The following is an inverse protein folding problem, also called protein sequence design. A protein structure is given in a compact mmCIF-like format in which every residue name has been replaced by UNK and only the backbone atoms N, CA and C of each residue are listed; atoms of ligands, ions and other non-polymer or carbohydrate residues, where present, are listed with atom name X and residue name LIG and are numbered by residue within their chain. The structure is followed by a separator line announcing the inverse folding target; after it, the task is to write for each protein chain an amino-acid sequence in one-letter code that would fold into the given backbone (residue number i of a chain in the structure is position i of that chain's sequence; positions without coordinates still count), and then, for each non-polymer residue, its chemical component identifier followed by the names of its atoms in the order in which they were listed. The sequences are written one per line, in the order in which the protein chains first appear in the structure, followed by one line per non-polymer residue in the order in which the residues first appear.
data_IF_950038108107
#
_entry.id   IF_950038108107
#
_cell.length_a   1.000
_cell.length_b   1.000
_cell.length_c   1.000
_cell.angle_alpha   90.00
_cell.angle_beta   90.00
_cell.angle_gamma   90.00
#
_symmetry.space_group_name_H-M   'P 1'
#
loop_
_entity.id
_entity.type
_entity.pdbx_description
1 polymer ?
#
# COMPACT_ATOMS: atom_id res chain seq x y z
N UNK A 1 21.66 -3.29 8.21
CA UNK A 1 21.12 -3.99 7.07
C UNK A 1 19.50 -3.55 8.25
N UNK A 2 19.32 -3.59 9.26
CA UNK A 2 17.71 -3.28 9.82
C UNK A 2 16.96 -2.04 9.02
N UNK A 3 17.77 -0.82 9.17
CA UNK A 3 17.06 0.50 8.40
C UNK A 3 16.53 -0.08 7.06
N UNK A 4 17.11 -0.95 6.47
CA UNK A 4 16.31 -1.01 4.82
C UNK A 4 14.91 -2.13 5.31
N UNK A 5 15.09 -3.40 6.04
CA UNK A 5 14.23 -4.17 6.22
C UNK A 5 12.69 -3.16 6.97
N UNK A 6 13.21 -2.67 7.71
CA UNK A 6 12.08 -1.64 8.48
C UNK A 6 11.70 -0.67 7.41
N UNK A 7 12.20 0.19 6.59
CA UNK A 7 11.66 1.07 5.52
C UNK A 7 10.96 -0.05 4.97
N UNK A 8 11.42 -1.11 4.30
CA UNK A 8 10.52 -2.02 3.27
C UNK A 8 9.64 -2.23 4.45
N UNK A 9 9.23 -2.84 5.30
CA UNK A 9 8.41 -3.14 6.07
C UNK A 9 7.19 -2.47 6.04
N UNK A 10 7.80 -1.19 6.42
CA UNK A 10 6.64 -0.10 7.28
C UNK A 10 6.26 0.33 5.42
N UNK A 11 6.38 0.65 4.50
CA UNK A 11 5.91 0.76 3.08
C UNK A 11 5.23 -0.37 2.64
N UNK A 12 5.66 -1.18 2.56
CA UNK A 12 5.07 -2.92 2.60
C UNK A 12 3.43 -2.81 3.00
N UNK A 13 3.43 -2.41 4.39
CA UNK A 13 2.06 -2.24 4.98
C UNK A 13 1.44 -1.59 4.65
N UNK A 14 1.88 -0.32 4.52
CA UNK A 14 0.97 0.48 3.92
C UNK A 14 0.48 0.67 2.87
N UNK A 15 0.87 -0.23 1.87
CA UNK A 15 0.76 -0.43 0.31
C UNK A 15 -0.23 -1.64 0.74
N UNK A 16 -0.21 -2.62 1.46
CA UNK A 16 -1.16 -3.94 1.63
C UNK A 16 -2.52 -3.34 2.13
N UNK A 17 -2.13 -2.71 3.23
CA UNK A 17 -3.57 -2.43 4.00
C UNK A 17 -4.15 -1.18 2.93
N UNK A 18 -3.66 0.05 2.30
CA UNK A 18 -4.60 1.24 1.66
C UNK A 18 -5.16 0.83 0.25
N UNK A 19 -4.01 -0.54 -0.04
CA UNK A 19 -4.53 -0.53 -2.22
C UNK A 19 -6.20 -1.68 -1.77
N UNK A 20 -6.13 -2.41 -0.96
CA UNK A 20 -7.79 -3.08 -0.76
C UNK A 20 -8.49 -2.35 -0.34
N UNK A 21 -7.92 -0.98 0.49
CA UNK A 21 -9.12 -0.36 1.16
C UNK A 21 -9.98 0.74 0.02
N UNK A 22 -8.74 1.25 -0.38
CA UNK A 22 -9.05 2.02 -2.06
C UNK A 22 -10.19 1.32 -2.64
N UNK A 23 -9.66 -0.07 -3.20
CA UNK A 23 -10.55 -0.99 -4.52
C UNK A 23 -11.69 -0.85 -4.01
N UNK A 24 -11.96 -1.54 -2.39
CA UNK A 24 -13.43 -1.74 -1.82
C UNK A 24 -14.68 -0.25 -2.14
N UNK A 25 -13.61 0.55 -1.49
CA UNK A 25 -14.56 2.03 -1.59
C UNK A 25 -14.93 2.30 -3.13
N UNK A 26 -14.16 1.59 -4.44
CA UNK A 26 -14.82 2.72 -5.40
C UNK A 26 -15.45 1.00 -6.03
N UNK A 27 -15.41 0.10 -5.53
CA UNK A 27 -16.31 -0.94 -6.29
C UNK A 27 -17.04 -1.87 -5.51
N UNK A 28 -17.98 -1.46 -5.04
CA UNK A 28 -18.90 -2.18 -3.92
C UNK A 28 -19.55 -2.99 -4.27
N UNK A 29 -19.65 -3.25 -5.61
CA UNK A 29 -20.79 -3.63 -6.00
C UNK A 29 -20.52 -5.14 -5.75
N UNK A 30 -19.13 -6.09 -5.37
CA UNK A 30 -18.39 -7.28 -5.53
C UNK A 30 -17.91 -7.02 -3.94
N UNK A 31 -17.65 -6.36 -3.14
CA UNK A 31 -16.93 -5.97 -2.20
C UNK A 31 -16.53 -6.45 -1.48
N UNK A 32 -17.38 -8.31 -1.25
CA UNK A 32 -16.62 -9.60 -0.83
C UNK A 32 -15.51 -10.41 -1.88
N UNK A 33 -15.66 -10.08 -2.93
CA UNK A 33 -14.63 -10.41 -3.80
C UNK A 33 -13.35 -9.90 -3.98
N UNK A 34 -14.07 -8.31 -4.13
CA UNK A 34 -12.79 -8.15 -4.59
C UNK A 34 -11.74 -7.90 -3.06
N UNK A 35 -12.34 -7.41 -1.83
CA UNK A 35 -11.65 -7.59 -0.54
C UNK A 35 -10.98 -8.93 -0.42
N UNK A 36 -11.24 -10.18 -0.88
CA UNK A 36 -10.28 -11.25 -0.75
C UNK A 36 -9.43 -11.62 -2.28
N UNK A 37 -9.98 -11.44 -3.27
CA UNK A 37 -8.74 -11.10 -4.58
C UNK A 37 -7.60 -9.89 -3.95
N UNK A 38 -7.81 -8.20 -3.55
CA UNK A 38 -6.80 -7.62 -3.66
C UNK A 38 -5.96 -8.04 -2.41
N UNK A 39 -6.55 -8.27 -1.31
CA UNK A 39 -5.76 -8.68 -0.36
C UNK A 39 -4.76 -9.88 -0.66
N UNK A 40 -5.34 -10.55 -1.46
CA UNK A 40 -3.61 -11.62 -2.16
C UNK A 40 -2.81 -10.82 -2.83
N UNK A 41 -3.56 -9.93 -3.53
CA UNK A 41 -2.45 -8.95 -4.16
C UNK A 41 -1.80 -8.17 -3.63
N UNK A 42 -2.43 -7.85 -2.63
CA UNK A 42 -1.56 -6.86 -1.68
C UNK A 42 -0.76 -7.11 -0.81
N UNK A 43 -0.99 -8.83 -0.24
CA UNK A 43 0.48 -9.38 0.18
C UNK A 43 1.39 -9.93 -0.94
N UNK A 44 1.67 -10.53 -2.27
CA UNK A 44 2.22 -10.54 -2.93
C UNK A 44 3.49 -8.85 -3.29
N UNK A 45 2.87 -8.14 -3.30
CA UNK A 45 3.06 -6.43 -3.61
C UNK A 45 3.59 -6.52 -2.17
N UNK A 46 3.50 -6.90 -0.66
CA UNK A 46 3.94 -6.32 0.34
C UNK A 46 5.24 -7.40 0.33
N UNK A 47 5.69 -8.28 -0.20
CA UNK A 47 6.50 -9.49 -0.34
C UNK A 47 7.64 -8.60 -1.20
N UNK A 48 7.45 -7.85 -2.46
CA UNK A 48 8.35 -7.39 -3.46
C UNK A 48 8.69 -6.27 -2.89
N UNK A 49 7.66 -5.40 -2.02
CA UNK A 49 8.22 -4.10 -1.63
C UNK A 49 9.45 -4.27 -0.79
N UNK A 50 9.11 -5.29 0.13
CA UNK A 50 10.25 -5.54 1.26
C UNK A 50 11.71 -6.29 0.17
N UNK A 51 11.31 -6.78 -0.63
CA UNK A 51 12.89 -7.64 -1.12
C UNK A 51 13.35 -6.43 -1.88
N UNK A 52 12.58 -5.60 -2.58
CA UNK A 52 12.92 -4.29 -3.44
C UNK A 52 13.54 -3.26 -2.64
N UNK A 53 12.81 -2.84 -1.26
CA UNK A 53 14.15 -2.31 -0.03
C UNK A 53 15.33 -2.82 0.34
N UNK A 54 15.13 -3.51 0.32
CA UNK A 54 16.20 -5.16 1.23
C UNK A 54 17.40 -4.55 0.13
N UNK A 55 16.96 -4.77 -0.99
CA UNK A 55 18.18 -4.81 -2.38
C UNK A 55 18.85 -3.48 -2.04
N UNK A 56 18.50 -2.29 -1.77
CA UNK A 56 18.77 -1.13 -1.92
C UNK A 56 19.88 -1.36 -1.79
N UNK A 57 21.01 -0.22 -2.07
CA UNK A 57 22.72 -0.30 -1.79
C UNK A 57 22.91 0.56 -0.40
N UNK A 58 21.69 1.55 -0.30
CA UNK A 58 22.04 2.21 1.29
C UNK A 58 20.82 2.41 1.59
N UNK A 59 20.61 2.87 3.51
CA UNK A 59 19.71 3.11 3.91
C UNK A 59 18.87 4.39 3.57
N UNK A 60 19.36 5.22 2.92
CA UNK A 60 18.82 6.67 2.38
C UNK A 60 18.15 5.95 1.27
N UNK A 61 18.71 5.25 0.25
CA UNK A 61 17.71 5.16 -0.85
C UNK A 61 17.20 3.70 -0.66
N UNK A 62 17.07 2.99 0.27
CA UNK A 62 16.11 1.91 1.23
C UNK A 62 14.44 2.66 1.52
N UNK A 63 14.81 4.38 2.32
CA UNK A 63 13.72 5.29 2.56
C UNK A 63 12.99 5.83 1.63
N UNK A 64 14.11 5.98 0.36
CA UNK A 64 13.24 6.76 -0.87
C UNK A 64 12.22 5.86 -1.44
N UNK A 65 12.86 4.44 -1.87
CA UNK A 65 12.08 3.53 -2.27
C UNK A 65 10.70 3.82 -1.95
N UNK A 66 11.06 3.14 -0.21
CA UNK A 66 9.97 3.42 0.38
C UNK A 66 8.95 4.01 0.23
N UNK A 67 8.99 5.57 0.68
CA UNK A 67 8.43 6.65 0.10
C UNK A 67 8.25 6.97 -0.85
N UNK A 68 8.49 6.25 -2.15
CA UNK A 68 7.97 6.54 -3.14
C UNK A 68 6.77 5.62 -3.36
N UNK A 69 6.31 4.55 -2.65
CA UNK A 69 5.18 3.60 -2.91
C UNK A 69 4.55 4.19 -1.73
N UNK A 70 4.58 4.44 -0.30
CA UNK A 70 4.20 4.38 0.45
C UNK A 70 3.32 5.87 0.18
N UNK A 71 3.77 6.87 -0.19
CA UNK A 71 3.50 8.63 0.10
C UNK A 71 2.19 8.47 -1.11
N UNK A 72 2.60 8.29 -2.69
CA UNK A 72 1.03 7.98 -3.45
C UNK A 72 0.47 7.51 -3.02
N UNK A 73 0.24 6.25 -2.28
CA UNK A 73 -0.55 5.38 -1.69
C UNK A 73 -1.48 5.73 -0.75
N UNK A 74 -0.89 6.31 0.47
CA UNK A 74 -1.75 7.52 1.09
C UNK A 74 -2.31 8.49 0.74
N UNK A 75 -1.65 9.32 -0.19
CA UNK A 75 -2.70 10.23 -0.89
C UNK A 75 -3.68 10.02 -1.59
N UNK A 76 -3.47 8.30 -2.57
CA UNK A 76 -5.03 8.04 -3.46
C UNK A 76 -5.85 7.64 -2.25
N UNK A 77 -5.39 7.05 -1.18
CA UNK A 77 -6.44 6.70 -0.07
C UNK A 77 -7.12 7.84 0.97
N UNK A 78 -6.15 8.86 0.89
CA UNK A 78 -7.10 9.76 1.47
C UNK A 78 -8.15 10.92 0.37
N UNK A 79 -7.80 10.90 -0.72
CA UNK A 79 -8.72 11.23 -1.67
C UNK A 79 -9.71 10.58 -1.95
N UNK A 80 -9.67 9.19 -2.29
CA UNK A 80 -10.38 8.19 -2.18
C UNK A 80 -11.59 7.95 -1.01
N UNK A 81 -11.32 8.47 0.24
CA UNK A 81 -12.27 8.48 1.17
C UNK A 81 -12.89 9.18 1.23
N UNK A 82 -12.37 10.75 0.76
CA UNK A 82 -12.81 11.79 0.77
C UNK A 82 -14.13 12.12 -0.44
N UNK A 83 -13.62 11.38 -1.78
CA UNK A 83 -14.40 11.37 -3.27
C UNK A 83 -15.11 9.91 -3.06
N UNK A 84 -15.09 9.11 -3.06
CA UNK A 84 -15.75 7.94 -3.18
C UNK A 84 -16.40 7.24 -1.69
N UNK A 85 -16.33 7.72 -0.47
CA UNK A 85 -16.72 7.73 0.53
C UNK A 85 -17.19 8.87 1.45
N UNK A 86 -17.23 9.63 0.83
CA UNK A 86 -18.30 11.08 1.14
C UNK A 86 -19.18 11.13 1.09
N UNK A 87 -19.86 12.14 2.35
CA UNK A 87 -21.04 11.87 3.26
C UNK A 87 -21.96 11.88 2.02
N UNK A 88 -22.38 10.62 1.66
CA UNK A 88 -24.15 10.32 0.43
C UNK A 88 -24.96 10.26 1.85
N UNK A 89 -25.03 11.33 2.63
CA UNK A 89 -26.56 11.66 3.70
C UNK A 89 -27.46 12.26 3.19
#
# INVERSE_FOLDING_TARGET
MWHKTFAGFLSGVVVMILVPSILSLWLVAHINVILATSLVLALAAWAGVMTWCYGAESGKQAWQRAGMLAIPTIIIFVITFFTAAGPTG
#
